data_IF_350703919019
#
_entry.id   IF_350703919019
#
_cell.length_a   1.000
_cell.length_b   1.000
_cell.length_c   1.000
_cell.angle_alpha   90.00
_cell.angle_beta   90.00
_cell.angle_gamma   90.00
#
_symmetry.space_group_name_H-M   'P 1'
#
loop_
_entity.id
_entity.type
_entity.pdbx_description
1 polymer ?
#
# COMPACT_ATOMS: atom_id res chain seq x y z
N UNK A 1 -2.57 26.28 -24.80
CA UNK A 1 -3.38 26.87 -23.96
C UNK A 1 -4.06 25.71 -22.79
N UNK A 2 -3.28 25.54 -21.52
CA UNK A 2 -3.72 24.91 -20.64
C UNK A 2 -5.19 24.84 -20.17
N UNK A 3 -5.79 24.14 -19.90
CA UNK A 3 -7.15 24.62 -18.90
C UNK A 3 -7.06 24.53 -18.07
N UNK A 4 -7.87 24.94 -17.06
CA UNK A 4 -7.76 25.04 -15.78
C UNK A 4 -7.37 23.93 -15.03
N UNK A 5 -6.53 23.96 -14.52
CA UNK A 5 -6.24 22.73 -13.41
C UNK A 5 -7.39 22.46 -12.77
N UNK A 6 -7.72 20.73 -12.52
CA UNK A 6 -8.70 20.53 -11.73
C UNK A 6 -8.04 20.89 -10.20
N UNK A 7 -9.36 21.34 -8.74
CA UNK A 7 -9.61 22.01 -7.92
C UNK A 7 -8.96 20.43 -6.87
N UNK A 8 -8.43 20.31 -5.79
CA UNK A 8 -7.78 19.19 -5.11
C UNK A 8 -9.11 18.53 -5.04
N UNK A 9 -10.14 18.98 -3.75
CA UNK A 9 -11.20 18.21 -3.73
C UNK A 9 -11.89 17.39 -5.22
N UNK A 10 -11.95 18.12 -6.35
CA UNK A 10 -12.16 17.49 -7.81
C UNK A 10 -11.53 15.94 -8.04
N UNK A 11 -10.08 16.08 -7.70
CA UNK A 11 -9.25 15.56 -7.96
C UNK A 11 -9.46 14.07 -6.80
N UNK A 12 -9.40 14.47 -5.65
CA UNK A 12 -10.08 13.40 -4.82
C UNK A 12 -11.41 12.93 -4.83
N UNK A 13 -12.32 13.46 -4.89
CA UNK A 13 -13.55 12.75 -5.72
C UNK A 13 -13.35 12.02 -6.96
N UNK A 14 -12.61 12.20 -7.57
CA UNK A 14 -12.10 11.54 -8.79
C UNK A 14 -11.47 10.06 -8.22
N UNK A 15 -10.09 10.03 -7.48
CA UNK A 15 -9.56 9.30 -7.13
C UNK A 15 -10.46 7.95 -6.05
N UNK A 16 -11.61 8.67 -5.62
CA UNK A 16 -12.34 7.78 -4.92
C UNK A 16 -13.36 6.81 -5.78
N UNK A 17 -13.39 7.20 -6.84
CA UNK A 17 -14.25 6.53 -7.76
C UNK A 17 -13.52 5.39 -8.71
N UNK A 18 -11.87 5.63 -9.09
CA UNK A 18 -11.83 4.48 -9.50
C UNK A 18 -11.35 3.20 -9.07
N UNK A 19 -11.16 2.43 -9.78
CA UNK A 19 -10.81 0.95 -9.05
C UNK A 19 -10.07 0.30 -9.37
N UNK A 20 -8.70 1.00 -10.72
CA UNK A 20 -7.56 0.38 -10.57
C UNK A 20 -6.54 2.02 -10.22
N UNK A 21 -5.62 1.92 -10.58
CA UNK A 21 -4.59 3.28 -10.58
C UNK A 21 -3.15 2.50 -11.04
N UNK A 22 -2.81 3.30 -12.37
CA UNK A 22 -1.24 2.96 -12.93
C UNK A 22 -0.29 3.54 -12.45
N UNK A 23 0.89 3.30 -12.63
CA UNK A 23 1.98 4.18 -12.12
C UNK A 23 2.11 5.55 -11.63
N UNK A 24 1.90 6.34 -12.71
CA UNK A 24 1.83 7.35 -12.45
C UNK A 24 0.93 8.22 -11.42
N UNK A 25 -0.52 7.54 -11.19
CA UNK A 25 -1.55 7.75 -10.24
C UNK A 25 -0.83 7.11 -9.07
N UNK A 26 -0.11 6.67 -8.92
CA UNK A 26 0.62 6.06 -7.65
C UNK A 26 1.91 7.07 -7.44
N UNK A 27 2.60 7.60 -8.09
CA UNK A 27 3.60 8.83 -8.10
C UNK A 27 2.78 10.26 -7.82
N UNK A 28 1.61 10.35 -8.40
CA UNK A 28 0.80 11.31 -7.92
C UNK A 28 0.25 10.98 -6.50
N UNK A 29 0.24 10.05 -5.92
CA UNK A 29 -0.72 9.61 -4.44
C UNK A 29 1.23 9.73 -3.47
N UNK A 30 1.92 9.66 -3.83
CA UNK A 30 3.47 9.73 -3.69
C UNK A 30 3.78 11.29 -3.25
N UNK A 31 3.50 12.27 -4.13
CA UNK A 31 3.78 13.85 -4.52
C UNK A 31 2.42 14.41 -3.36
N UNK A 32 1.99 13.54 -3.28
CA UNK A 32 0.60 14.40 -2.37
C UNK A 32 -0.23 14.86 -2.72
N UNK A 33 -0.62 14.55 -4.67
CA UNK A 33 -1.22 15.37 -5.67
C UNK A 33 -2.78 14.24 -5.56
N UNK A 34 -2.55 13.02 -5.45
CA UNK A 34 -3.81 12.44 -6.04
C UNK A 34 -5.35 12.35 -4.21
N UNK A 35 -4.74 12.65 -3.34
CA UNK A 35 -5.88 12.70 -2.63
C UNK A 35 -5.75 14.41 -1.55
N UNK A 36 -4.68 14.68 -1.96
CA UNK A 36 -4.87 16.54 -1.22
C UNK A 36 -3.53 16.00 -0.56
N UNK A 37 -2.74 17.65 -0.05
CA UNK A 37 -2.14 18.01 0.93
C UNK A 37 -2.27 17.20 2.20
N UNK A 38 -1.27 16.72 3.20
CA UNK A 38 -1.54 16.49 4.51
C UNK A 38 -2.40 15.19 4.57
N UNK A 39 -2.93 14.46 3.15
CA UNK A 39 -3.27 13.29 3.52
C UNK A 39 -2.78 11.82 3.14
N UNK A 40 -3.19 11.00 2.63
CA UNK A 40 -2.15 9.63 2.67
C UNK A 40 -1.52 9.73 1.54
N UNK A 41 -0.10 9.47 1.72
CA UNK A 41 0.99 9.58 0.82
C UNK A 41 1.54 8.03 0.91
N UNK A 42 1.58 8.05 -0.63
CA UNK A 42 3.06 6.41 -0.78
C UNK A 42 4.15 6.99 -0.80
N UNK A 43 5.20 6.25 -0.64
CA UNK A 43 6.48 6.83 -0.81
C UNK A 43 6.82 7.02 -2.32
N UNK A 44 7.92 7.59 -2.08
CA UNK A 44 8.61 7.46 -3.76
C UNK A 44 9.29 6.22 -3.68
N UNK A 45 9.49 6.01 -5.21
CA UNK A 45 10.73 5.16 -5.17
C UNK A 45 11.97 5.48 -5.03
N UNK A 46 12.93 4.47 -4.27
CA UNK A 46 12.73 2.92 -4.74
C UNK A 46 11.94 2.42 -3.74
N UNK A 47 11.39 2.97 -2.33
CA UNK A 47 10.44 2.25 -1.36
C UNK A 47 9.00 2.41 -1.76
N UNK A 48 8.50 2.89 -2.81
CA UNK A 48 7.31 2.36 -4.00
C UNK A 48 7.08 0.96 -4.36
N UNK A 49 6.36 -0.15 -3.35
CA UNK A 49 6.71 -1.71 -3.41
C UNK A 49 5.89 -2.17 -4.26
N UNK A 50 5.22 -1.20 -5.04
CA UNK A 50 4.41 -1.87 -6.38
C UNK A 50 3.86 -1.08 -7.87
N UNK A 51 3.81 -1.36 -8.79
CA UNK A 51 3.80 -0.28 -9.92
C UNK A 51 2.48 -0.05 -10.42
N UNK A 52 1.36 -0.96 -9.73
CA UNK A 52 0.05 -0.62 -10.45
C UNK A 52 -1.17 -1.22 -9.24
N UNK A 53 -1.83 -0.59 -8.98
CA UNK A 53 -2.79 -1.22 -8.33
C UNK A 53 -4.12 -1.74 -9.39
N UNK A 54 -4.34 -2.94 -9.81
CA UNK A 54 -5.14 -3.70 -10.76
C UNK A 54 -6.72 -4.13 -10.07
N UNK A 55 -6.82 -3.68 -8.68
CA UNK A 55 -8.27 -3.68 -8.25
C UNK A 55 -8.08 -2.70 -6.67
N UNK A 56 -9.24 -2.32 -6.43
CA UNK A 56 -9.45 -2.02 -5.10
C UNK A 56 -11.07 -1.68 -5.57
N UNK A 57 -11.46 -2.45 -4.31
CA UNK A 57 -13.12 -1.72 -3.65
C UNK A 57 -13.46 -1.97 -2.30
N UNK A 58 -14.53 -1.23 -2.06
CA UNK A 58 -15.21 -1.27 -0.43
C UNK A 58 -15.90 -2.17 -0.02
N UNK A 59 -16.21 -3.13 -1.13
CA UNK A 59 -16.97 -4.25 -1.27
C UNK A 59 -15.89 -6.32 -2.22
N UNK A 60 -16.26 -6.78 -1.24
CA UNK A 60 -16.22 -8.43 -1.71
C UNK A 60 -14.90 -8.33 -0.30
N UNK A 61 -13.57 -9.13 -1.23
CA UNK A 61 -12.62 -9.62 -0.02
C UNK A 61 -13.20 -10.99 0.59
N UNK A 62 -11.90 -11.35 1.22
CA UNK A 62 -11.85 -12.37 2.43
C UNK A 62 -13.60 -12.34 3.45
N UNK A 63 -13.06 -11.35 4.04
CA UNK A 63 -14.29 -10.65 5.14
C UNK A 63 -15.60 -9.57 4.55
N UNK A 64 -15.41 -9.64 3.33
CA UNK A 64 -16.78 -8.90 2.84
C UNK A 64 -16.46 -7.14 3.34
N UNK A 65 -15.63 -6.62 3.43
CA UNK A 65 -15.17 -5.47 3.86
C UNK A 65 -14.18 -4.53 2.93
N UNK A 66 -14.16 -5.02 1.60
CA UNK A 66 -13.02 -4.99 0.64
C UNK A 66 -11.59 -5.32 0.34
N UNK A 67 -11.40 -5.45 -0.75
CA UNK A 67 -10.23 -5.66 -0.60
C UNK A 67 -8.99 -4.46 -1.39
N UNK A 68 -7.97 -4.36 -1.96
CA UNK A 68 -7.03 -3.35 -2.76
C UNK A 68 -5.96 -4.96 -3.15
N UNK A 69 -5.78 -4.84 -4.26
CA UNK A 69 -4.45 -5.63 -5.25
C UNK A 69 -3.75 -4.70 -5.86
N UNK A 70 -2.66 -5.26 -5.76
CA UNK A 70 -1.36 -4.69 -6.51
C UNK A 70 -0.68 -5.26 -6.80
N UNK A 71 0.53 -5.12 -8.03
CA UNK A 71 1.24 -5.68 -8.52
C UNK A 71 2.74 -5.16 -8.96
N UNK A 72 3.81 -6.13 -9.14
CA UNK A 72 4.91 -5.25 -9.21
C UNK A 72 5.52 -6.63 -9.91
N UNK A 73 6.21 -6.21 -11.49
CA UNK A 73 7.14 -7.14 -12.33
C UNK A 73 8.66 -7.05 -11.16
N UNK A 74 8.93 -7.96 -11.30
CA UNK A 74 10.27 -8.45 -11.02
C UNK A 74 11.20 -8.22 -12.19
N UNK A 75 12.46 -7.69 -12.04
CA UNK A 75 13.45 -7.17 -13.06
C UNK A 75 14.78 -7.70 -11.95
N UNK A 76 15.67 -8.09 -12.83
CA UNK A 76 17.41 -8.70 -12.23
C UNK A 76 18.00 -7.83 -11.62
N UNK A 77 17.63 -6.33 -11.78
CA UNK A 77 18.41 -5.05 -11.56
C UNK A 77 17.55 -4.32 -10.84
N UNK A 78 16.39 -5.14 -9.96
CA UNK A 78 16.09 -4.35 -8.77
C UNK A 78 16.98 -4.05 -7.76
N UNK A 79 16.88 -2.60 -7.30
CA UNK A 79 18.02 -2.49 -6.18
C UNK A 79 18.30 -3.29 -5.46
N UNK A 80 17.57 -4.13 -4.70
CA UNK A 80 17.60 -4.40 -3.98
C UNK A 80 18.60 -6.05 -3.69
N UNK A 81 18.36 -6.85 -5.25
CA UNK A 81 19.44 -7.41 -5.55
C UNK A 81 20.76 -7.70 -5.28
N UNK A 82 21.20 -6.76 -5.47
CA UNK A 82 22.48 -6.51 -5.39
C UNK A 82 23.35 -6.31 -4.17
N UNK A 83 22.16 -5.83 -3.29
CA UNK A 83 22.95 -5.77 -1.64
C UNK A 83 22.09 -6.72 -0.83
N UNK A 84 21.52 -7.86 -1.49
CA UNK A 84 20.66 -8.44 -0.75
C UNK A 84 20.64 -9.75 -1.29
N UNK A 85 21.33 -11.07 -1.48
CA UNK A 85 22.64 -10.40 -1.04
C UNK A 85 23.51 -10.62 -2.04
N UNK A 86 25.11 -10.28 -1.52
CA UNK A 86 25.85 -10.26 -2.78
C UNK A 86 25.93 -12.48 -3.14
N UNK A 87 25.74 -12.65 -4.52
CA UNK A 87 25.87 -14.06 -5.03
C UNK A 87 24.96 -14.94 -4.29
N UNK A 88 23.72 -13.95 -3.69
CA UNK A 88 22.77 -15.25 -3.12
C UNK A 88 21.65 -14.02 -3.20
N UNK A 89 21.05 -13.17 -4.23
CA UNK A 89 19.97 -12.01 -4.72
C UNK A 89 18.98 -12.94 -4.38
N UNK A 90 17.95 -11.88 -3.59
CA UNK A 90 16.62 -12.10 -2.90
C UNK A 90 16.47 -10.91 -2.41
N UNK A 91 15.30 -10.83 -2.37
CA UNK A 91 13.97 -9.29 -2.13
C UNK A 91 14.04 -10.14 -0.38
N UNK A 92 14.46 -8.25 0.21
CA UNK A 92 13.74 -8.49 1.71
C UNK A 92 12.25 -8.64 1.77
N UNK A 93 12.59 -9.62 3.13
CA UNK A 93 10.92 -9.83 3.04
C UNK A 93 10.26 -8.59 4.17
N UNK A 94 10.78 -8.01 4.08
CA UNK A 94 10.14 -7.05 5.21
C UNK A 94 10.08 -5.90 4.41
N UNK A 95 10.21 -5.82 2.98
CA UNK A 95 10.03 -4.73 1.57
C UNK A 95 8.35 -5.18 1.45
N UNK A 96 8.60 -6.67 1.05
CA UNK A 96 6.56 -7.41 1.02
C UNK A 96 6.00 -6.79 1.68
N UNK A 97 6.56 -7.03 2.92
CA UNK A 97 5.23 -6.40 4.21
C UNK A 97 5.28 -5.33 4.42
N UNK A 98 6.13 -4.45 3.88
CA UNK A 98 5.92 -2.74 3.83
C UNK A 98 4.66 -2.55 2.58
N UNK A 99 5.01 -3.52 1.81
CA UNK A 99 3.67 -2.69 0.51
C UNK A 99 2.39 -3.08 0.93
N UNK A 100 2.26 -4.06 2.08
CA UNK A 100 0.75 -4.61 2.53
C UNK A 100 0.29 -3.60 3.03
N UNK A 101 1.79 -2.63 4.40
CA UNK A 101 1.13 -1.08 4.67
C UNK A 101 0.63 -0.38 3.56
N UNK A 102 1.47 -0.07 2.74
CA UNK A 102 1.65 1.04 1.97
C UNK A 102 0.21 0.77 1.48
N UNK A 103 -0.31 -0.35 0.86
CA UNK A 103 -1.90 -0.79 0.27
C UNK A 103 -2.75 -0.49 1.13
N UNK A 104 -2.79 -0.38 2.15
CA UNK A 104 -3.69 -0.52 3.78
C UNK A 104 -3.85 1.21 3.64
N UNK A 105 -2.54 2.14 3.92
CA UNK A 105 -2.99 3.26 4.24
C UNK A 105 -3.36 3.57 2.94
N UNK A 106 -3.30 3.29 1.79
CA UNK A 106 -3.76 3.59 0.09
C UNK A 106 -5.28 3.47 0.49
N UNK A 107 -5.74 2.80 0.65
CA UNK A 107 -7.09 2.14 0.67
C UNK A 107 -8.04 3.11 1.76
N UNK A 108 -6.90 3.26 2.71
CA UNK A 108 -7.64 4.15 3.46
C UNK A 108 -7.83 6.01 2.98
N UNK A 109 -6.97 6.33 2.43
CA UNK A 109 -6.82 7.84 0.83
C UNK A 109 -8.05 7.35 0.40
N UNK A 110 -8.20 6.12 -0.19
CA UNK A 110 -9.10 5.94 -1.22
C UNK A 110 -10.50 6.13 -0.76
N UNK A 111 -10.66 5.46 0.40
CA UNK A 111 -11.98 5.96 0.82
C UNK A 111 -12.45 7.28 1.60
N UNK A 112 -11.37 7.69 1.21
CA UNK A 112 -11.80 9.72 1.99
C UNK A 112 -11.45 9.83 2.79
N UNK A 113 -10.47 9.18 3.71
CA UNK A 113 -9.98 9.14 5.22
C UNK A 113 -8.91 10.01 5.13
N UNK A 114 -9.11 11.57 6.13
CA UNK A 114 -8.01 12.44 6.18
C UNK A 114 -6.84 11.96 7.05
N UNK A 115 -5.87 12.77 7.03
CA UNK A 115 -4.22 12.29 7.25
C UNK A 115 -3.38 11.38 6.95
N UNK A 116 -1.54 11.56 7.57
CA UNK A 116 -1.04 11.35 7.05
C UNK A 116 -0.81 9.58 7.79
N UNK A 117 -0.58 8.70 6.99
CA UNK A 117 -0.27 7.28 6.97
C UNK A 117 1.16 7.09 8.14
N UNK A 118 0.43 6.12 8.93
CA UNK A 118 1.66 5.41 9.62
C UNK A 118 1.37 4.02 9.88
N UNK A 119 2.20 3.24 9.75
CA UNK A 119 2.62 1.30 9.93
C UNK A 119 2.59 1.79 11.67
N UNK A 120 1.49 0.91 11.56
CA UNK A 120 1.44 0.36 13.57
C UNK A 120 1.67 -0.25 14.48
N UNK A 121 1.50 -1.81 13.42
CA UNK A 121 1.86 -3.13 14.17
C UNK A 121 1.22 -4.22 12.99
N UNK A 122 1.85 -5.48 12.89
CA UNK A 122 1.17 -6.40 12.28
C UNK A 122 1.50 -7.81 13.32
N UNK A 123 0.20 -8.42 13.20
CA UNK A 123 -0.12 -9.58 14.22
C UNK A 123 0.60 -10.54 14.47
N UNK A 124 0.86 -11.44 13.08
CA UNK A 124 1.71 -12.63 12.59
C UNK A 124 2.46 -12.33 11.11
N UNK A 125 3.30 -12.63 10.99
CA UNK A 125 3.67 -12.59 9.66
C UNK A 125 4.18 -14.35 9.31
N UNK A 126 3.88 -14.93 8.24
CA UNK A 126 4.61 -15.70 7.62
C UNK A 126 5.07 -15.96 6.44
N UNK A 127 7.14 -16.22 6.18
CA UNK A 127 7.54 -16.60 5.20
C UNK A 127 7.32 -17.69 4.91
N UNK A 128 6.92 -18.19 3.91
CA UNK A 128 6.53 -19.35 3.06
C UNK A 128 7.63 -20.01 1.96
N UNK A 129 8.09 -18.73 1.01
CA UNK A 129 8.35 -18.54 0.16
C UNK A 129 9.56 -17.66 -0.02
N UNK A 130 10.31 -17.33 -1.19
CA UNK A 130 10.88 -16.30 -1.36
C UNK A 130 10.96 -15.42 -2.84
N UNK A 131 11.15 -14.29 -2.36
CA UNK A 131 11.54 -13.28 -3.95
C UNK A 131 12.34 -13.45 -4.72
N UNK A 132 12.90 -14.55 -5.64
CA UNK A 132 14.40 -14.29 -6.24
C UNK A 132 14.46 -13.83 -7.65
N UNK A 133 15.74 -13.01 -8.87
CA UNK A 133 15.42 -12.89 -9.94
C UNK A 133 14.68 -13.18 -11.07
N UNK A 134 14.45 -14.62 -10.76
CA UNK A 134 13.59 -15.59 -11.86
C UNK A 134 12.50 -15.46 -11.69
N UNK A 135 11.67 -15.08 -10.82
CA UNK A 135 10.46 -14.45 -10.55
C UNK A 135 9.64 -13.25 -11.58
N UNK A 136 8.80 -13.53 -11.95
CA UNK A 136 7.99 -12.90 -12.69
C UNK A 136 7.23 -12.04 -12.35
N UNK A 137 6.86 -12.00 -11.88
CA UNK A 137 5.06 -10.89 -11.01
C UNK A 137 5.10 -11.19 -9.37
N UNK A 138 4.88 -10.10 -8.85
CA UNK A 138 4.30 -10.30 -7.08
C UNK A 138 3.23 -9.56 -7.99
N UNK A 139 2.06 -10.40 -6.35
CA UNK A 139 0.87 -9.53 -6.56
C UNK A 139 0.57 -9.69 -5.44
N UNK A 140 0.14 -8.85 -4.68
CA UNK A 140 -0.43 -8.27 -3.15
C UNK A 140 -1.70 -8.31 -3.42
N UNK A 141 -2.37 -8.52 -1.78
CA UNK A 141 -3.35 -8.80 -2.03
C UNK A 141 -3.93 -8.60 -0.08
N UNK A 142 -4.80 -7.19 0.06
CA UNK A 142 -4.92 -7.01 1.43
C UNK A 142 -6.26 -7.00 1.32
N UNK A 143 -6.86 -7.72 2.32
CA UNK A 143 -8.13 -8.12 2.40
C UNK A 143 -9.07 -7.15 3.97
N UNK A 144 -9.61 -6.34 3.63
CA UNK A 144 -9.83 -5.48 4.94
C UNK A 144 -10.96 -6.24 5.89
N UNK A 145 -10.11 -5.68 6.89
CA UNK A 145 -11.17 -6.32 8.07
C UNK A 145 -12.44 -5.78 8.82
N UNK A 146 -11.67 -4.20 9.23
CA UNK A 146 -12.54 -3.42 9.67
C UNK A 146 -11.89 -1.85 9.97
N UNK A 147 -12.54 -0.91 9.83
CA UNK A 147 -12.10 0.61 9.38
C UNK A 147 -12.80 0.86 11.04
N UNK A 148 -12.15 1.31 11.88
CA UNK A 148 -12.56 1.86 13.16
C UNK A 148 -11.86 3.94 12.55
N UNK A 149 -13.28 4.40 12.59
CA UNK A 149 -12.99 6.28 12.92
C UNK A 149 -13.46 6.43 13.94
N UNK A 150 -12.24 7.11 14.59
CA UNK A 150 -12.64 7.91 15.68
C UNK A 150 -11.67 8.92 15.87
N UNK A 151 -10.54 9.66 16.85
CA UNK A 151 -9.85 10.69 16.62
C UNK A 151 -8.65 10.80 15.88
N UNK A 152 -8.65 9.19 15.27
CA UNK A 152 -8.08 9.11 13.90
C UNK A 152 -8.78 7.92 12.90
N UNK A 153 -8.37 7.42 11.92
CA UNK A 153 -8.84 6.58 11.34
C UNK A 153 -7.89 5.25 11.20
N UNK A 154 -8.17 4.29 11.73
CA UNK A 154 -7.51 2.93 11.75
C UNK A 154 -7.99 2.23 10.77
N UNK A 155 -7.52 1.47 9.92
CA UNK A 155 -7.49 0.12 8.92
C UNK A 155 -6.80 -0.86 9.66
N UNK A 156 -7.52 -2.17 9.72
CA UNK A 156 -7.23 -3.29 10.08
C UNK A 156 -7.58 -4.35 8.46
N UNK A 157 -6.40 -5.16 8.22
CA UNK A 157 -6.40 -5.92 7.13
C UNK A 157 -5.78 -6.97 7.27
N UNK A 158 -6.07 -8.15 6.25
CA UNK A 158 -4.62 -9.71 6.37
C UNK A 158 -4.11 -8.83 4.96
N UNK A 159 -3.19 -9.72 4.56
CA UNK A 159 -2.23 -9.41 3.88
C UNK A 159 -1.64 -11.00 3.29
N UNK A 160 -1.96 -10.97 1.91
CA UNK A 160 -1.11 -12.27 0.83
C UNK A 160 -0.07 -11.62 -0.03
N UNK A 161 1.20 -12.12 0.18
CA UNK A 161 1.41 -12.08 -1.51
C UNK A 161 2.39 -13.07 -1.78
N UNK A 162 2.01 -13.06 -3.20
CA UNK A 162 2.14 -14.55 -4.42
C UNK A 162 2.91 -13.95 -5.09
N UNK A 163 3.98 -14.94 -5.46
CA UNK A 163 4.71 -15.02 -6.36
C UNK A 163 4.50 -16.41 -7.44
N UNK A 164 4.35 -15.37 -8.76
CA UNK A 164 3.70 -16.48 -9.85
C UNK A 164 2.44 -17.00 -9.61
N UNK A 165 1.71 -16.50 -8.95
CA UNK A 165 0.45 -17.01 -8.41
C UNK A 165 0.56 -18.54 -7.12
N UNK A 166 1.75 -18.17 -6.65
CA UNK A 166 2.22 -19.20 -5.76
C UNK A 166 2.69 -17.91 -4.14
N UNK A 167 1.39 -18.08 -3.26
CA UNK A 167 1.57 -17.83 -1.94
C UNK A 167 2.76 -17.87 -0.92
N UNK A 168 3.55 -17.09 -0.88
CA UNK A 168 4.78 -16.83 -0.42
C UNK A 168 4.94 -16.06 0.80
N UNK A 169 4.07 -14.97 1.10
CA UNK A 169 3.38 -14.60 2.24
C UNK A 169 2.49 -14.40 2.98
N UNK A 170 2.12 -14.54 4.23
CA UNK A 170 0.71 -14.00 4.37
C UNK A 170 0.78 -13.06 5.67
N UNK A 171 0.09 -12.11 6.26
CA UNK A 171 0.15 -11.38 7.20
C UNK A 171 -1.19 -11.03 8.05
N UNK A 172 -1.15 -11.25 8.98
CA UNK A 172 -2.89 -11.68 9.43
C UNK A 172 -2.42 -9.77 10.68
N UNK A 173 -3.72 -9.03 10.79
CA UNK A 173 -3.68 -7.70 11.75
C UNK A 173 -2.99 -6.90 11.33
N UNK A 174 -2.68 -6.36 10.11
CA UNK A 174 -2.27 -5.41 9.57
C UNK A 174 -2.89 -4.24 9.79
N UNK A 175 -2.20 -3.27 10.83
CA UNK A 175 -2.77 -1.70 11.05
C UNK A 175 -2.09 -1.02 10.70
N UNK A 176 -3.26 -0.10 9.61
CA UNK A 176 -2.53 1.70 9.47
C UNK A 176 -3.20 2.72 9.91
N UNK A 177 -2.64 3.30 10.94
CA UNK A 177 -3.37 4.82 11.00
C UNK A 177 -3.66 6.12 10.50
N UNK A 178 -4.67 6.69 9.55
CA UNK A 178 -4.05 8.23 9.34
C UNK A 178 -4.51 8.97 10.53
N UNK A 179 -3.23 10.36 10.93
CA UNK A 179 -3.59 10.55 11.66
C UNK A 179 -3.72 12.60 11.06
N UNK A 180 -4.54 13.32 11.61
CA UNK A 180 -4.84 14.43 10.94
C UNK A 180 -3.94 15.42 11.63
N UNK A 181 -3.03 16.50 10.93
CA UNK A 181 -2.48 17.30 11.16
C UNK A 181 -3.06 18.01 12.83
N UNK A 182 -2.99 18.16 13.86
CA UNK A 182 -3.44 18.70 14.88
C UNK A 182 -3.52 17.80 16.15
N UNK A 183 -3.29 15.98 15.78
CA UNK A 183 -3.25 14.88 17.03
C UNK A 183 -1.77 14.82 17.46
N UNK A 184 -1.60 15.40 18.41
CA UNK A 184 -0.10 14.91 18.92
C UNK A 184 0.32 13.73 19.73
N UNK A 185 -0.52 12.73 18.86
CA UNK A 185 -0.77 11.58 19.57
C UNK A 185 -0.55 10.36 18.31
N UNK A 186 0.84 10.68 17.73
CA UNK A 186 1.59 9.26 16.84
C UNK A 186 1.78 8.43 18.52
N UNK A 187 2.22 7.31 18.40
CA UNK A 187 2.57 6.89 19.61
C UNK A 187 4.12 6.97 19.64
N UNK A 188 5.05 7.53 20.21
CA UNK A 188 5.97 7.66 20.25
C UNK A 188 6.64 6.00 21.07
N UNK A 189 6.89 5.49 20.60
CA UNK A 189 7.26 3.94 20.93
C UNK A 189 6.94 3.40 22.30
N UNK A 190 6.31 2.46 21.69
CA UNK A 190 6.57 0.94 22.48
C UNK A 190 7.62 0.11 22.31
#
# INVERSE_FOLDING_TARGET
MDGPGKSDTERTQMANRLTSFEYEDLLACARGELFGPGNAQLPLPPMLMFERISRISSEGGEHGKGEIVAELSIKPDLWFFPCHFKGDPVMPGCLGLDALWQMLGFFLGWLGAPGKGRALSVGEVKFSGMVVPSVEKLEYIVDLKRIIRRKFTLGVGDGTLKADGETIYTAKDLRVGLFADGGEDAPASA
#
